data_IF_577907274501
#
_entry.id   IF_577907274501
#
_cell.length_a   1.000
_cell.length_b   1.000
_cell.length_c   1.000
_cell.angle_alpha   90.00
_cell.angle_beta   90.00
_cell.angle_gamma   90.00
#
_symmetry.space_group_name_H-M   'P 1'
#
loop_
_entity.id
_entity.type
_entity.pdbx_description
1 polymer ?
#
# COMPACT_ATOMS: atom_id res chain seq x y z
N UNK A 1 14.62 -3.00 14.55
CA UNK A 1 13.31 -2.26 13.84
C UNK A 1 12.88 -3.03 13.65
N UNK A 2 11.24 -3.03 13.65
CA UNK A 2 10.24 -3.85 13.72
C UNK A 2 10.10 -3.83 11.67
N UNK A 3 9.37 -4.91 11.61
CA UNK A 3 9.16 -5.28 9.89
C UNK A 3 8.10 -5.92 9.86
N UNK A 4 7.32 -5.58 9.04
CA UNK A 4 6.19 -5.93 9.02
C UNK A 4 6.14 -6.59 6.91
N UNK A 5 5.60 -7.64 6.47
CA UNK A 5 5.59 -8.16 5.35
C UNK A 5 4.46 -8.78 5.06
N UNK A 6 3.88 -8.46 4.27
CA UNK A 6 2.57 -9.65 3.98
C UNK A 6 2.63 -9.23 2.15
N UNK A 7 1.87 -10.56 1.88
CA UNK A 7 1.67 -10.78 0.23
C UNK A 7 0.70 -11.63 0.31
N UNK A 8 -0.16 -11.18 -0.94
CA UNK A 8 -1.78 -11.68 -1.02
C UNK A 8 -1.45 -12.55 -2.65
N UNK A 9 -2.01 -13.64 -3.41
CA UNK A 9 -2.02 -13.76 -4.43
C UNK A 9 -3.44 -13.25 -4.71
N UNK A 10 -3.59 -12.50 -6.10
CA UNK A 10 -4.74 -12.20 -6.51
C UNK A 10 -5.13 -12.72 -7.77
N UNK A 11 -6.26 -12.71 -8.03
CA UNK A 11 -6.51 -12.87 -9.75
C UNK A 11 -6.52 -12.14 -10.49
N UNK A 12 -5.92 -11.38 -10.62
CA UNK A 12 -6.02 -10.43 -11.86
C UNK A 12 -4.35 -10.16 -12.43
N UNK A 13 -4.04 -10.31 -13.37
CA UNK A 13 -2.89 -9.93 -14.27
C UNK A 13 -1.91 -9.12 -13.46
N UNK A 14 -0.72 -9.28 -13.66
CA UNK A 14 0.29 -8.55 -13.68
C UNK A 14 0.10 -7.00 -13.80
N UNK A 15 -0.11 -6.53 -14.75
CA UNK A 15 -0.19 -5.17 -15.35
C UNK A 15 -1.40 -4.44 -15.01
N UNK A 16 -2.23 -5.66 -14.53
CA UNK A 16 -3.94 -4.71 -13.93
C UNK A 16 -3.61 -4.41 -12.62
N UNK A 17 -2.78 -5.03 -11.98
CA UNK A 17 -2.73 -5.10 -10.37
C UNK A 17 -1.37 -4.27 -9.80
N UNK A 18 -0.51 -4.27 -10.85
CA UNK A 18 0.68 -3.26 -10.86
C UNK A 18 0.23 -1.81 -11.25
N UNK A 19 -1.38 -1.23 -12.07
CA UNK A 19 -1.69 -0.34 -12.31
C UNK A 19 -2.57 -0.22 -10.88
N UNK A 20 -2.93 -0.57 -10.31
CA UNK A 20 -3.91 -0.76 -8.95
C UNK A 20 -3.04 -0.39 -7.78
N UNK A 21 -1.78 -1.19 -8.04
CA UNK A 21 -0.93 -0.73 -7.03
C UNK A 21 -0.12 0.77 -6.19
N UNK A 22 -0.09 1.03 -7.83
CA UNK A 22 0.91 2.40 -8.29
C UNK A 22 -0.25 3.65 -8.10
N UNK A 23 -1.61 2.77 -8.37
CA UNK A 23 -2.81 4.16 -7.82
C UNK A 23 -2.94 4.88 -6.32
N UNK A 24 -2.35 4.81 -5.94
CA UNK A 24 -2.10 5.07 -4.71
C UNK A 24 -3.67 6.67 -4.31
N UNK A 25 -3.67 6.89 -5.03
CA UNK A 25 -4.69 8.04 -5.10
C UNK A 25 -6.42 7.61 -5.01
N UNK A 26 -6.28 6.53 -5.57
CA UNK A 26 -7.64 5.59 -5.49
C UNK A 26 -7.66 4.42 -4.37
N UNK A 27 -6.63 4.88 -3.63
CA UNK A 27 -6.90 3.99 -1.98
C UNK A 27 -7.77 4.04 -1.69
N UNK A 28 -8.28 5.22 -1.38
CA UNK A 28 -9.29 5.62 -0.01
C UNK A 28 -10.68 5.13 -0.39
N UNK A 29 -10.86 5.53 -1.99
CA UNK A 29 -12.03 4.73 -2.20
C UNK A 29 -12.61 3.10 -2.39
N UNK A 30 -11.56 2.35 -1.69
CA UNK A 30 -12.02 0.73 -1.68
C UNK A 30 -10.92 0.59 -0.13
N UNK A 31 -10.56 1.54 0.48
CA UNK A 31 -10.05 0.80 1.76
C UNK A 31 -10.33 1.56 2.49
N UNK A 32 -10.96 1.37 3.27
CA UNK A 32 -12.03 1.77 4.60
C UNK A 32 -10.65 2.68 5.64
N UNK A 33 -9.49 2.27 5.75
CA UNK A 33 -8.86 2.32 6.93
C UNK A 33 -7.81 3.43 6.15
N UNK A 34 -8.11 3.80 5.23
CA UNK A 34 -6.93 4.74 4.37
C UNK A 34 -8.16 5.93 4.18
N UNK A 35 -7.68 7.13 4.89
CA UNK A 35 -8.64 8.32 4.98
C UNK A 35 -8.54 8.95 3.92
N UNK A 36 -6.99 9.39 3.66
CA UNK A 36 -6.91 10.22 2.07
C UNK A 36 -5.52 9.80 1.56
N UNK A 37 -5.39 9.79 0.17
CA UNK A 37 -3.90 10.37 0.45
C UNK A 37 -3.79 11.52 -1.34
N UNK A 38 -2.82 12.13 -0.84
CA UNK A 38 -2.89 13.61 -1.63
C UNK A 38 -1.26 13.41 -2.62
N UNK A 39 -1.74 14.03 -3.22
CA UNK A 39 -0.48 14.10 -4.12
C UNK A 39 0.05 15.52 -3.99
N UNK A 40 1.12 15.55 -3.28
CA UNK A 40 2.03 16.74 -2.89
C UNK A 40 2.97 17.30 -4.19
N UNK A 41 3.55 16.44 -4.92
CA UNK A 41 4.32 16.79 -5.78
C UNK A 41 4.75 15.41 -6.64
N UNK A 42 5.14 15.97 -8.06
CA UNK A 42 5.27 14.83 -9.27
C UNK A 42 6.39 14.91 -9.86
N UNK A 43 8.04 15.08 -9.36
CA UNK A 43 9.38 15.49 -9.79
C UNK A 43 9.47 14.87 -11.47
N UNK A 44 8.77 13.61 -11.82
CA UNK A 44 9.06 13.08 -13.03
C UNK A 44 7.82 11.84 -13.33
N UNK A 45 8.06 11.09 -14.24
CA UNK A 45 7.28 9.92 -14.14
C UNK A 45 7.21 8.51 -12.98
N UNK A 46 8.34 8.20 -12.21
CA UNK A 46 9.29 7.43 -11.25
C UNK A 46 9.21 8.06 -10.03
N UNK A 47 9.65 9.66 -9.85
CA UNK A 47 9.42 10.09 -8.06
C UNK A 47 8.42 11.14 -8.14
N UNK A 48 7.87 10.81 -7.09
CA UNK A 48 6.43 11.20 -6.75
C UNK A 48 6.51 11.68 -4.67
N UNK A 49 5.91 12.59 -4.24
CA UNK A 49 5.60 12.72 -3.38
C UNK A 49 4.29 12.68 -2.56
N UNK A 50 3.68 11.97 -1.60
CA UNK A 50 2.38 11.97 -1.23
C UNK A 50 2.46 12.04 0.18
N UNK A 51 1.00 12.51 0.26
CA UNK A 51 0.56 12.56 1.92
C UNK A 51 -1.09 11.67 2.26
N UNK A 52 -0.59 11.01 3.41
CA UNK A 52 -1.45 9.87 3.73
C UNK A 52 -2.04 10.41 4.93
N UNK A 53 -2.83 9.90 4.96
CA UNK A 53 -4.10 9.96 6.52
C UNK A 53 -4.19 8.33 6.54
N UNK A 54 -3.92 7.61 7.40
CA UNK A 54 -4.40 5.97 7.88
C UNK A 54 -4.80 5.91 9.23
N UNK A 55 -6.37 4.81 9.41
CA UNK A 55 -6.64 4.82 10.72
C UNK A 55 -5.56 3.15 10.70
N UNK A 56 -5.68 3.39 12.34
CA UNK A 56 -4.84 2.08 13.00
C UNK A 56 -4.78 1.77 14.36
N UNK A 57 -5.76 0.51 14.30
CA UNK A 57 -6.19 1.16 15.74
C UNK A 57 -6.74 1.91 16.86
N UNK A 58 -7.56 2.81 16.57
CA UNK A 58 -8.48 3.54 16.89
C UNK A 58 -7.60 5.08 16.73
N UNK A 59 -6.69 4.96 16.26
CA UNK A 59 -5.71 6.02 16.06
C UNK A 59 -6.24 5.98 14.64
N UNK A 60 -4.73 7.34 13.73
CA UNK A 60 -4.81 8.13 12.78
C UNK A 60 -3.45 8.31 12.29
N UNK A 61 -2.67 7.92 11.37
CA UNK A 61 -1.15 8.18 11.45
C UNK A 61 -0.97 8.97 10.34
N UNK A 62 -0.72 10.02 9.84
CA UNK A 62 0.09 10.94 9.31
C UNK A 62 1.31 10.59 8.93
N UNK A 63 1.75 10.96 7.43
CA UNK A 63 3.29 10.96 7.19
C UNK A 63 2.94 11.23 5.78
N UNK A 64 4.37 12.07 5.25
CA UNK A 64 4.38 12.64 3.86
C UNK A 64 5.69 11.50 3.46
N UNK A 65 5.50 10.84 1.82
CA UNK A 65 6.54 9.99 1.91
C UNK A 65 6.99 10.20 0.54
N UNK A 66 8.39 10.42 0.01
CA UNK A 66 8.92 10.19 -1.01
C UNK A 66 8.99 9.03 -1.94
N UNK A 67 8.34 9.01 -3.11
CA UNK A 67 8.26 7.35 -4.07
C UNK A 67 9.31 7.39 -5.10
N UNK A 68 9.62 6.07 -5.33
CA UNK A 68 10.86 5.71 -6.42
C UNK A 68 9.99 5.05 -6.61
N UNK A 69 9.10 4.77 -8.38
CA UNK A 69 8.35 4.14 -9.08
C UNK A 69 9.37 3.62 -9.92
N UNK A 70 9.03 2.19 -9.96
CA UNK A 70 9.99 1.51 -10.86
C UNK A 70 9.12 0.05 -11.79
N UNK A 71 8.34 0.76 -13.37
CA UNK A 71 7.51 0.54 -14.24
C UNK A 71 8.29 -1.04 -14.48
N UNK A 72 9.11 -1.50 -14.70
CA UNK A 72 9.71 -2.45 -15.35
C UNK A 72 9.97 -3.16 -14.22
N UNK A 73 10.34 -2.97 -12.97
CA UNK A 73 9.90 -4.00 -12.12
C UNK A 73 9.23 -4.09 -11.65
N UNK A 74 7.72 -3.24 -11.60
CA UNK A 74 6.79 -3.32 -10.92
C UNK A 74 6.82 -3.49 -9.63
N UNK A 75 7.39 -2.08 -9.03
CA UNK A 75 7.82 -1.97 -7.59
C UNK A 75 8.20 -0.22 -7.36
N UNK A 76 7.50 -0.37 -5.94
CA UNK A 76 7.84 1.39 -6.05
C UNK A 76 8.27 1.19 -4.38
N UNK A 77 9.21 2.21 -4.28
CA UNK A 77 9.65 1.86 -3.00
C UNK A 77 9.64 3.25 -2.23
N UNK A 78 9.13 3.57 -1.46
CA UNK A 78 8.51 4.54 -0.44
C UNK A 78 9.49 4.59 0.92
N UNK A 79 9.81 6.04 1.24
CA UNK A 79 10.37 6.65 2.15
C UNK A 79 9.53 7.74 3.10
N UNK A 80 9.37 7.76 4.32
CA UNK A 80 8.89 8.95 5.12
C UNK A 80 9.82 9.95 4.82
N UNK A 81 9.15 11.58 4.60
CA UNK A 81 10.12 12.67 4.85
C UNK A 81 9.45 13.39 6.26
N UNK A 82 8.30 13.09 6.63
CA UNK A 82 8.02 13.82 7.41
C UNK A 82 6.52 12.93 8.06
N UNK A 83 6.18 13.36 9.37
CA UNK A 83 4.94 12.20 9.69
C UNK A 83 5.16 11.83 11.22
N UNK A 84 4.28 11.37 11.59
CA UNK A 84 3.98 10.68 13.29
C UNK A 84 5.27 9.43 13.47
N UNK A 85 5.39 8.59 12.61
CA UNK A 85 6.61 7.52 12.50
C UNK A 85 8.26 8.39 13.03
N UNK A 86 8.85 7.48 13.55
CA UNK A 86 10.39 8.18 13.33
C UNK A 86 11.48 7.62 12.12
N UNK A 87 10.97 6.51 11.53
CA UNK A 87 11.26 6.15 10.28
C UNK A 87 10.22 4.95 9.54
N UNK A 88 9.79 5.46 8.64
CA UNK A 88 8.61 4.66 8.12
C UNK A 88 9.06 4.49 5.99
N UNK A 89 9.43 2.89 6.37
CA UNK A 89 10.47 2.71 4.89
C UNK A 89 10.09 1.95 4.32
N UNK A 90 9.88 1.33 3.17
CA UNK A 90 9.33 0.06 2.43
C UNK A 90 8.87 0.18 0.43
N UNK A 91 8.40 -1.29 0.60
CA UNK A 91 8.25 -1.11 -1.14
C UNK A 91 6.86 -1.88 -1.18
N UNK A 92 6.14 -1.60 -2.19
CA UNK A 92 5.38 -2.53 -3.11
C UNK A 92 5.88 -3.35 -4.15
N UNK A 93 5.51 -4.39 -4.37
CA UNK A 93 5.93 -5.26 -5.53
C UNK A 93 4.58 -6.26 -6.17
N UNK A 94 4.94 -6.26 -6.94
CA UNK A 94 3.65 -7.45 -8.17
C UNK A 94 4.48 -8.26 -8.93
N UNK A 95 4.65 -9.45 -8.68
CA UNK A 95 4.95 -11.01 -9.67
C UNK A 95 4.02 -11.47 -10.53
N UNK A 96 3.83 -12.18 -10.83
CA UNK A 96 3.05 -13.13 -11.49
C UNK A 96 3.01 -14.16 -10.95
N UNK A 97 1.50 -14.48 -10.16
CA UNK A 97 0.93 -15.37 -9.61
C UNK A 97 0.51 -16.91 -10.67
N UNK A 98 0.22 -17.93 -9.96
CA UNK A 98 -0.37 -19.12 -10.32
C UNK A 98 -1.76 -18.28 -11.70
N UNK A 99 -1.90 -19.34 -12.29
CA UNK A 99 -3.06 -19.40 -13.15
C UNK A 99 -3.62 -17.81 -13.59
N UNK A 100 -2.50 -17.53 -14.11
CA UNK A 100 -2.39 -15.86 -15.33
C UNK A 100 -2.62 -14.63 -13.74
N UNK A 101 -2.44 -15.19 -13.05
CA UNK A 101 -2.93 -13.93 -11.52
C UNK A 101 -1.79 -13.46 -11.25
N UNK A 102 -1.69 -12.64 -9.97
CA UNK A 102 -0.63 -11.83 -9.30
C UNK A 102 -0.47 -12.25 -7.99
N UNK A 103 1.15 -11.88 -7.42
CA UNK A 103 1.13 -12.15 -6.35
C UNK A 103 1.96 -10.29 -5.82
N UNK A 104 1.19 -9.79 -4.80
CA UNK A 104 1.21 -8.43 -4.37
C UNK A 104 1.94 -8.52 -3.10
N UNK A 105 2.81 -7.80 -3.03
CA UNK A 105 3.71 -7.81 -1.50
C UNK A 105 3.53 -6.47 -1.23
N UNK A 106 3.94 -5.75 0.38
CA UNK A 106 3.66 -4.95 0.69
C UNK A 106 5.10 -5.42 1.75
N UNK A 107 6.27 -4.14 2.01
CA UNK A 107 7.22 -4.83 2.82
C UNK A 107 7.85 -3.35 3.51
N UNK A 108 7.18 -3.33 5.14
CA UNK A 108 7.17 -2.27 6.24
C UNK A 108 8.49 -2.40 6.69
N UNK A 109 9.48 -1.08 7.14
CA UNK A 109 10.65 -1.10 8.13
C UNK A 109 9.81 -0.20 8.75
N UNK A 110 9.81 0.30 10.24
CA UNK A 110 9.19 1.12 11.03
C UNK A 110 10.21 1.10 12.39
N UNK A 111 9.78 2.71 12.66
CA UNK A 111 10.17 2.88 14.43
C UNK A 111 9.45 3.82 14.43
N UNK A 112 8.65 3.41 16.32
CA UNK A 112 7.94 4.10 16.43
C UNK A 112 8.44 5.48 16.91
N UNK A 113 10.02 6.20 17.45
CA UNK A 113 10.46 7.28 17.46
C UNK A 113 10.68 7.36 18.88
N UNK A 114 10.08 6.99 19.06
CA UNK A 114 9.79 6.93 21.21
C UNK A 114 11.09 5.89 21.95
N UNK A 115 12.66 5.72 21.90
CA UNK A 115 12.73 4.87 22.23
C UNK A 115 12.71 4.10 23.27
N UNK A 116 12.38 4.91 24.45
CA UNK A 116 11.51 4.27 25.96
C UNK A 116 10.35 3.13 25.63
N UNK A 117 9.70 3.59 24.17
CA UNK A 117 8.24 2.66 24.79
C UNK A 117 8.35 1.77 23.23
N UNK A 118 9.02 2.07 22.36
CA UNK A 118 9.65 1.30 20.99
C UNK A 118 9.81 -0.59 21.56
N UNK A 119 10.38 -1.07 22.58
CA UNK A 119 10.63 -1.78 22.73
C UNK A 119 9.58 -2.50 22.89
N UNK A 120 8.11 -1.62 24.00
CA UNK A 120 7.12 -2.33 24.35
C UNK A 120 6.03 -2.24 23.30
N UNK A 121 6.19 -1.23 22.75
CA UNK A 121 5.15 -0.91 21.39
C UNK A 121 5.25 -1.82 19.96
N UNK A 122 6.69 -2.15 19.93
CA UNK A 122 7.04 -2.15 18.63
C UNK A 122 5.79 -3.67 18.07
N UNK A 123 5.96 -5.00 19.13
CA UNK A 123 5.25 -5.89 18.52
C UNK A 123 3.53 -5.37 18.32
N UNK A 124 2.99 -4.67 19.00
CA UNK A 124 1.27 -4.28 18.83
C UNK A 124 1.58 -3.56 17.42
N UNK A 125 2.87 -2.61 17.47
CA UNK A 125 2.54 -1.86 16.18
C UNK A 125 2.58 -2.87 14.98
N UNK A 126 3.62 -3.69 14.98
CA UNK A 126 3.42 -4.63 14.24
C UNK A 126 2.81 -5.21 13.54
N UNK A 127 1.88 -5.88 14.78
CA UNK A 127 0.60 -7.10 14.25
C UNK A 127 -0.43 -5.53 13.80
N UNK A 128 -0.77 -4.30 14.10
CA UNK A 128 -1.54 -3.64 13.86
C UNK A 128 -1.28 -3.18 12.57
N UNK A 129 -0.14 -2.63 11.96
CA UNK A 129 0.59 -2.81 10.95
C UNK A 129 -0.02 -3.99 9.66
N UNK A 130 0.49 -5.43 9.91
CA UNK A 130 0.55 -6.06 9.52
C UNK A 130 -0.62 -6.29 8.80
N UNK A 131 -1.87 -6.41 10.38
CA UNK A 131 -3.34 -6.52 10.07
C UNK A 131 -4.00 -5.47 8.75
N UNK A 132 -3.52 -3.81 9.08
CA UNK A 132 -4.01 -2.72 7.61
C UNK A 132 -3.57 -3.55 6.68
N UNK A 133 -2.16 -3.50 6.56
CA UNK A 133 -1.46 -4.26 5.43
C UNK A 133 -2.55 -4.81 4.52
N UNK A 134 -2.76 -6.56 5.37
CA UNK A 134 -3.33 -7.24 5.04
C UNK A 134 -4.66 -6.97 4.42
N UNK A 135 -5.50 -6.21 4.92
CA UNK A 135 -6.81 -5.21 4.52
C UNK A 135 -7.05 -4.59 3.66
N UNK A 136 -5.65 -3.57 3.79
CA UNK A 136 -5.09 -2.95 1.80
C UNK A 136 -5.19 -4.25 0.71
N UNK A 137 -4.33 -4.83 1.17
CA UNK A 137 -4.37 -6.15 -0.04
C UNK A 137 -5.82 -6.43 -0.40
N UNK A 138 -5.94 -7.22 0.66
CA UNK A 138 -7.44 -7.92 0.53
C UNK A 138 -9.04 -6.53 -0.48
N UNK A 139 -8.80 -5.29 -0.14
CA UNK A 139 -9.29 -4.85 -0.50
C UNK A 139 -9.05 -4.32 -2.14
N UNK A 140 -7.91 -4.62 -2.39
CA UNK A 140 -7.28 -4.22 -3.72
C UNK A 140 -7.63 -5.69 -4.69
N UNK A 141 -7.89 -6.54 -3.96
CA UNK A 141 -7.94 -7.86 -4.78
C UNK A 141 -9.49 -7.65 -4.90
N UNK A 142 -10.48 -7.31 -4.00
CA UNK A 142 -11.89 -7.49 -3.79
C UNK A 142 -12.36 -6.50 -5.40
N UNK A 143 -11.43 -4.94 -5.32
CA UNK A 143 -11.95 -4.14 -6.39
C UNK A 143 -11.48 -4.69 -7.76
N UNK A 144 -10.52 -5.07 -7.90
CA UNK A 144 -10.17 -5.79 -9.37
C UNK A 144 -10.75 -6.65 -9.67
N UNK A 145 -11.22 -7.90 -9.00
CA UNK A 145 -12.12 -8.77 -9.19
C UNK A 145 -13.66 -8.07 -9.79
N UNK A 146 -13.86 -6.77 -8.60
CA UNK A 146 -15.33 -6.76 -9.22
C UNK A 146 -15.44 -6.16 -10.12
N UNK A 147 -14.52 -5.25 -10.74
CA UNK A 147 -14.31 -4.65 -12.14
C UNK A 147 -13.89 -5.64 -13.51
N UNK A 148 -13.31 -6.60 -13.13
CA UNK A 148 -13.25 -7.98 -13.91
C UNK A 148 -14.88 -8.67 -14.43
N UNK A 149 -15.43 -8.80 -13.37
CA UNK A 149 -16.72 -9.22 -13.39
C UNK A 149 -18.03 -8.47 -13.30
N UNK A 150 -17.76 -7.09 -13.76
CA UNK A 150 -18.97 -6.38 -13.62
C UNK A 150 -18.90 -6.29 -15.33
N UNK A 151 -19.85 -6.31 -16.20
CA UNK A 151 -20.13 -6.47 -17.06
C UNK A 151 -20.25 -4.82 -18.11
N UNK A 152 -19.32 -4.56 -19.28
CA UNK A 152 -19.08 -3.07 -19.67
C UNK A 152 -20.41 -2.80 -20.15
N UNK A 153 -20.85 -1.65 -19.99
CA UNK A 153 -21.69 -0.64 -20.61
C UNK A 153 -21.69 -0.98 -21.96
N UNK A 154 -22.82 -1.36 -21.98
CA UNK A 154 -23.17 -1.47 -23.89
C UNK A 154 -22.70 -3.06 -23.89
N UNK A 155 -22.10 -3.66 -23.42
CA UNK A 155 -21.45 -5.29 -23.19
C UNK A 155 -22.46 -6.10 -23.23
N UNK A 156 -23.09 -5.92 -22.32
CA UNK A 156 -24.20 -6.57 -21.85
C UNK A 156 -25.21 -6.88 -22.95
N UNK A 157 -26.10 -7.78 -23.07
CA UNK A 157 -27.58 -7.73 -23.99
C UNK A 157 -27.31 -8.65 -24.69
#
# INVERSE_FOLDING_TARGET
MPRVDVELSIAAPVDEAWAAVVDVRSYPDCMDNVESVDLVDQADDRHRTTSWSVRLKGSVLRWTEAEVIDPDARRFDFRQVAGDLGEFTGHWAVVPGPAGGSTVSLHVDFDIGIPLLAEMLDGVAADALRENAAQMLTALDRRLAAARVRPEPGAVR
#
